data_IF_108464263612
#
_entry.id   IF_108464263612
#
_cell.length_a   1.000
_cell.length_b   1.000
_cell.length_c   1.000
_cell.angle_alpha   90.00
_cell.angle_beta   90.00
_cell.angle_gamma   90.00
#
_symmetry.space_group_name_H-M   'P 1'
#
loop_
_entity.id
_entity.type
_entity.pdbx_description
1 polymer ?
#
# COMPACT_ATOMS: atom_id res chain seq x y z
N UNK A 1 -5.52 -15.59 -51.94
CA UNK A 1 -6.44 -15.08 -50.54
C UNK A 1 -5.75 -15.62 -49.77
N UNK A 2 -4.20 -14.60 -49.08
CA UNK A 2 -3.58 -15.11 -48.52
C UNK A 2 -3.77 -14.27 -47.45
N UNK A 3 -4.36 -15.15 -46.14
CA UNK A 3 -4.27 -14.55 -44.47
C UNK A 3 -3.60 -14.50 -44.01
N UNK A 4 -2.53 -13.68 -43.82
CA UNK A 4 -1.44 -13.51 -42.80
C UNK A 4 -1.75 -13.47 -41.45
N UNK A 5 -1.48 -13.97 -40.47
CA UNK A 5 -1.52 -14.67 -39.11
C UNK A 5 -1.37 -13.47 -38.45
N UNK A 6 -2.69 -12.81 -38.15
CA UNK A 6 -2.13 -11.73 -36.93
C UNK A 6 -1.20 -12.00 -35.41
N UNK A 7 -0.17 -10.81 -35.77
CA UNK A 7 0.77 -11.10 -34.73
C UNK A 7 0.46 -10.41 -33.66
N UNK A 8 -0.40 -9.05 -33.74
CA UNK A 8 -0.70 -7.53 -32.92
C UNK A 8 -0.86 -8.21 -31.32
N UNK A 9 -1.56 -9.10 -31.34
CA UNK A 9 -2.09 -9.52 -29.95
C UNK A 9 -1.09 -10.06 -28.73
N UNK A 10 0.08 -10.42 -29.69
CA UNK A 10 1.11 -11.35 -28.26
C UNK A 10 2.07 -9.82 -28.03
N UNK A 11 2.67 -8.90 -29.29
CA UNK A 11 2.80 -7.99 -28.99
C UNK A 11 2.75 -6.75 -28.10
N UNK A 12 1.49 -6.43 -28.00
CA UNK A 12 0.68 -5.41 -27.24
C UNK A 12 0.58 -6.10 -25.91
N UNK A 13 -0.03 -7.45 -25.73
CA UNK A 13 0.36 -8.05 -24.59
C UNK A 13 1.61 -8.07 -23.67
N UNK A 14 2.74 -8.17 -24.57
CA UNK A 14 4.55 -8.29 -24.27
C UNK A 14 4.86 -6.85 -23.80
N UNK A 15 4.24 -5.99 -24.89
CA UNK A 15 4.57 -4.94 -24.58
C UNK A 15 4.25 -4.05 -22.94
N UNK A 16 2.74 -4.45 -22.84
CA UNK A 16 1.95 -3.96 -21.96
C UNK A 16 2.53 -4.69 -20.01
N UNK A 17 3.08 -6.31 -20.71
CA UNK A 17 3.90 -6.80 -18.97
C UNK A 17 5.11 -5.78 -18.81
N UNK A 18 5.46 -5.31 -20.35
CA UNK A 18 7.17 -4.86 -19.77
C UNK A 18 6.95 -3.14 -19.15
N UNK A 19 5.50 -2.58 -19.51
CA UNK A 19 5.54 -1.28 -19.05
C UNK A 19 5.10 -1.77 -17.69
N UNK A 20 4.52 -2.66 -17.36
CA UNK A 20 3.54 -3.02 -15.88
C UNK A 20 4.89 -3.22 -15.15
N UNK A 21 6.04 -4.07 -15.41
CA UNK A 21 7.23 -4.63 -15.03
C UNK A 21 7.82 -2.56 -14.63
N UNK A 22 8.38 -1.97 -15.50
CA UNK A 22 8.91 -1.00 -15.34
C UNK A 22 8.26 -0.21 -14.41
N UNK A 23 6.84 0.04 -14.38
CA UNK A 23 6.05 0.81 -13.51
C UNK A 23 6.23 0.51 -11.87
N UNK A 24 6.57 -1.08 -11.84
CA UNK A 24 6.35 -1.83 -10.54
C UNK A 24 7.81 -1.52 -10.04
N UNK A 25 8.95 -1.57 -10.81
CA UNK A 25 10.57 -1.62 -10.31
C UNK A 25 10.58 0.10 -10.16
N UNK A 26 9.94 1.11 -10.95
CA UNK A 26 10.23 2.38 -10.96
C UNK A 26 9.84 2.84 -9.11
N UNK A 27 8.04 2.44 -8.89
CA UNK A 27 7.76 2.82 -7.55
C UNK A 27 9.03 1.29 -6.58
N UNK A 28 9.12 0.15 -6.91
CA UNK A 28 10.01 -0.22 -5.83
C UNK A 28 11.32 0.43 -5.26
N UNK A 29 11.82 1.21 -6.18
CA UNK A 29 13.15 1.97 -6.54
C UNK A 29 13.21 3.87 -5.49
N UNK A 30 11.47 4.02 -5.93
CA UNK A 30 11.28 5.12 -5.76
C UNK A 30 11.53 5.36 -4.07
N UNK A 31 11.98 6.51 -3.62
CA UNK A 31 12.70 6.82 -2.21
C UNK A 31 11.35 7.19 -1.33
N UNK A 32 10.40 7.70 -1.95
CA UNK A 32 8.90 7.53 -1.25
C UNK A 32 8.54 6.44 -0.82
N UNK A 33 7.89 5.37 -1.26
CA UNK A 33 7.36 4.22 -0.84
C UNK A 33 8.47 3.80 0.20
N UNK A 34 9.78 3.98 0.60
CA UNK A 34 10.52 3.23 1.38
C UNK A 34 10.88 4.10 2.52
N UNK A 35 10.33 5.55 2.31
CA UNK A 35 10.16 6.68 4.05
C UNK A 35 8.37 6.64 3.99
N UNK A 36 7.77 6.30 3.20
CA UNK A 36 6.26 5.52 3.50
C UNK A 36 6.34 4.50 4.41
N UNK A 37 7.07 3.41 4.42
CA UNK A 37 6.90 2.02 4.53
C UNK A 37 7.60 2.10 6.10
N UNK A 38 8.60 2.93 6.39
CA UNK A 38 9.51 3.49 7.78
C UNK A 38 8.39 3.77 8.46
N UNK A 39 7.85 5.23 8.19
CA UNK A 39 7.02 6.12 8.74
C UNK A 39 6.14 5.34 9.33
N UNK A 40 5.44 4.52 8.58
CA UNK A 40 4.13 3.63 8.96
C UNK A 40 4.73 1.92 9.41
N UNK A 41 5.66 1.97 9.34
CA UNK A 41 5.62 0.64 10.29
C UNK A 41 6.10 1.19 11.92
N UNK A 42 6.87 2.45 11.56
CA UNK A 42 7.00 3.21 12.90
C UNK A 42 6.10 3.68 13.87
N UNK A 43 5.09 4.09 13.24
CA UNK A 43 3.83 4.71 13.59
C UNK A 43 2.87 3.49 14.13
N UNK A 44 3.05 2.55 13.54
CA UNK A 44 2.24 1.13 14.05
C UNK A 44 2.41 0.33 14.62
N UNK A 45 3.41 0.05 14.69
CA UNK A 45 4.47 -0.81 15.89
C UNK A 45 4.45 0.03 16.93
N UNK A 46 4.65 1.75 17.42
CA UNK A 46 4.47 2.17 18.22
C UNK A 46 3.28 2.66 18.59
N UNK A 47 1.82 2.20 18.16
CA UNK A 47 0.85 2.41 18.31
C UNK A 47 -0.08 0.81 19.55
N UNK A 48 0.85 0.03 18.56
CA UNK A 48 0.74 -1.22 18.91
C UNK A 48 1.13 -1.76 20.37
N UNK A 49 2.44 -1.12 20.68
CA UNK A 49 3.29 -1.21 22.07
C UNK A 49 2.21 -0.51 23.13
N UNK A 50 1.84 1.00 22.55
CA UNK A 50 1.12 2.16 23.31
C UNK A 50 -0.10 0.82 23.61
N UNK A 51 -0.73 0.51 22.67
CA UNK A 51 -2.31 -0.05 23.04
C UNK A 51 -2.12 -0.88 23.75
N UNK A 52 -1.06 -1.78 23.92
CA UNK A 52 -1.11 -3.54 24.34
C UNK A 52 -0.53 -2.49 26.13
N UNK A 53 0.37 -2.32 26.28
CA UNK A 53 0.83 -1.28 27.34
C UNK A 53 -0.80 -0.58 28.55
N UNK A 54 -1.90 0.73 27.73
CA UNK A 54 -2.76 0.97 27.96
C UNK A 54 -4.26 -0.18 28.16
N UNK A 55 -3.65 -0.97 27.55
CA UNK A 55 -5.13 -2.24 28.17
C UNK A 55 -4.53 -3.18 29.14
N UNK A 56 -3.34 -3.47 29.41
CA UNK A 56 -2.81 -3.90 30.54
C UNK A 56 -2.92 -3.38 31.56
N UNK A 57 -2.75 -1.90 31.61
CA UNK A 57 -3.03 -1.26 32.92
C UNK A 57 -4.43 -0.97 33.79
N UNK A 58 -5.29 -0.43 32.11
CA UNK A 58 -6.92 -1.07 32.53
C UNK A 58 -7.21 -2.36 32.69
N UNK A 59 -6.68 -3.42 32.54
CA UNK A 59 -7.33 -4.77 32.81
C UNK A 59 -6.90 -5.01 34.04
N UNK A 60 -5.40 -4.44 35.04
CA UNK A 60 -4.89 -4.55 36.10
C UNK A 60 -6.03 -4.00 37.16
N UNK A 61 -6.06 -2.65 36.62
CA UNK A 61 -7.36 -2.11 37.65
C UNK A 61 -8.81 -2.69 37.06
N UNK A 62 -9.38 -2.75 36.52
CA UNK A 62 -10.40 -3.69 36.07
C UNK A 62 -10.29 -5.09 37.07
N UNK A 63 -9.62 -5.46 37.48
CA UNK A 63 -9.60 -6.66 38.84
C UNK A 63 -9.96 -6.19 39.92
N UNK A 64 -9.98 -4.77 40.60
CA UNK A 64 -10.60 -4.50 41.73
C UNK A 64 -12.26 -3.77 41.31
N UNK A 65 -12.65 -3.92 39.84
CA UNK A 65 -14.25 -3.13 39.63
C UNK A 65 -14.90 -4.08 38.46
N UNK A 66 -15.38 -5.06 39.20
CA UNK A 66 -16.55 -6.13 38.12
C UNK A 66 -17.14 -5.64 37.20
N UNK A 67 -17.84 -4.35 37.10
CA UNK A 67 -18.56 -3.43 36.41
C UNK A 67 -17.45 -3.47 34.73
N UNK A 68 -16.44 -2.89 35.38
CA UNK A 68 -15.28 -2.73 34.20
C UNK A 68 -14.49 -3.54 34.06
N UNK A 69 -14.36 -4.90 34.20
CA UNK A 69 -13.87 -6.27 33.55
C UNK A 69 -14.88 -6.66 32.90
N UNK A 70 -16.35 -6.23 32.62
CA UNK A 70 -17.60 -6.69 31.65
C UNK A 70 -17.38 -5.95 30.37
N UNK A 71 -17.01 -5.12 30.63
CA UNK A 71 -16.37 -3.99 29.09
C UNK A 71 -14.97 -4.08 28.58
N UNK A 72 -14.29 -5.22 28.80
CA UNK A 72 -13.06 -5.46 28.19
C UNK A 72 -12.74 -5.71 27.11
N UNK A 73 -12.70 -5.55 26.23
CA UNK A 73 -11.95 -6.20 24.76
C UNK A 73 -10.92 -5.77 24.14
N UNK A 74 -9.88 -6.99 24.14
CA UNK A 74 -8.74 -6.77 23.05
C UNK A 74 -8.76 -6.25 21.81
N UNK A 75 -10.31 -6.69 21.27
CA UNK A 75 -10.09 -6.00 19.85
C UNK A 75 -10.31 -4.61 19.92
N UNK A 76 -11.33 -3.79 20.47
CA UNK A 76 -11.49 -2.36 20.90
C UNK A 76 -10.29 -1.60 21.58
N UNK A 77 -9.50 -2.12 22.57
CA UNK A 77 -8.39 -1.27 23.10
C UNK A 77 -7.36 -1.79 22.42
N UNK A 78 -6.83 -2.44 21.93
CA UNK A 78 -5.68 -2.97 20.98
C UNK A 78 -5.60 -2.53 19.25
N UNK A 79 -6.64 -3.17 18.35
CA UNK A 79 -6.60 -3.67 17.34
C UNK A 79 -6.90 -2.32 16.81
N UNK A 80 -8.32 -1.61 17.16
CA UNK A 80 -8.99 -0.81 16.91
C UNK A 80 -8.13 0.54 16.70
N UNK A 81 -7.26 0.93 17.76
CA UNK A 81 -6.44 2.07 17.54
C UNK A 81 -5.02 1.72 16.87
N UNK A 82 -4.64 0.72 17.11
CA UNK A 82 -3.43 0.37 16.21
C UNK A 82 -3.52 0.43 14.23
N UNK A 83 -4.97 -0.44 14.09
CA UNK A 83 -5.20 -0.08 12.79
C UNK A 83 -5.93 1.29 12.36
N UNK A 84 -6.32 2.15 13.62
CA UNK A 84 -6.81 3.37 12.91
C UNK A 84 -5.10 4.36 13.17
N UNK A 85 -4.11 4.57 13.13
CA UNK A 85 -3.03 4.79 12.95
C UNK A 85 -2.59 4.50 11.81
N UNK A 86 -2.63 3.15 11.46
CA UNK A 86 -2.04 2.63 10.37
C UNK A 86 -3.47 2.79 8.99
N UNK A 87 -4.81 3.01 9.36
CA UNK A 87 -5.52 3.79 8.42
C UNK A 87 -5.34 5.42 8.17
N UNK A 88 -4.58 5.91 9.59
CA UNK A 88 -4.36 7.50 8.91
C UNK A 88 -3.34 7.65 8.10
N UNK A 89 -2.08 6.47 8.27
CA UNK A 89 -0.59 6.92 7.70
C UNK A 89 -1.19 6.37 6.13
N UNK A 90 -1.95 5.31 6.09
CA UNK A 90 -1.76 4.69 4.82
C UNK A 90 -2.95 6.46 3.88
N UNK A 91 -3.79 6.69 4.61
CA UNK A 91 -4.36 8.08 4.00
C UNK A 91 -3.72 9.15 3.69
N UNK A 92 -2.71 9.67 4.45
CA UNK A 92 -2.02 10.47 4.27
C UNK A 92 -0.78 10.54 3.23
N UNK A 93 -0.06 9.18 3.40
CA UNK A 93 1.04 8.87 2.86
C UNK A 93 0.78 8.41 1.58
N UNK A 94 0.09 7.29 1.27
CA UNK A 94 -0.46 6.51 -0.06
C UNK A 94 -0.47 7.75 -1.15
N UNK A 95 -0.88 8.87 -1.21
CA UNK A 95 -1.10 10.32 -1.92
C UNK A 95 0.38 10.25 -2.50
N UNK A 96 1.09 10.72 -1.93
CA UNK A 96 2.80 10.84 -2.48
C UNK A 96 3.37 9.51 -3.56
N UNK A 97 2.89 8.74 -2.92
CA UNK A 97 3.65 7.81 -3.89
C UNK A 97 2.91 7.44 -5.07
N UNK A 98 1.78 7.66 -5.04
CA UNK A 98 0.67 8.30 -6.24
C UNK A 98 1.07 9.43 -7.20
N UNK A 99 1.53 10.39 -6.60
CA UNK A 99 1.92 11.30 -7.33
C UNK A 99 3.39 11.43 -7.99
N UNK A 100 4.32 10.65 -6.93
CA UNK A 100 5.44 9.92 -7.49
C UNK A 100 5.67 9.25 -8.97
N UNK A 101 4.58 8.61 -9.05
CA UNK A 101 4.20 7.80 -10.21
C UNK A 101 3.88 8.42 -11.61
N UNK A 102 3.09 9.32 -11.09
CA UNK A 102 2.92 10.43 -12.32
C UNK A 102 3.87 11.30 -12.38
N UNK A 103 4.20 12.18 -11.57
CA UNK A 103 5.34 12.99 -11.51
C UNK A 103 6.53 12.69 -12.29
N UNK A 104 6.79 11.28 -11.82
CA UNK A 104 8.55 10.80 -12.41
C UNK A 104 8.06 10.67 -14.31
N UNK A 105 6.84 10.28 -14.64
CA UNK A 105 6.70 10.61 -16.16
C UNK A 105 6.72 12.04 -17.01
N UNK A 106 6.02 12.74 -16.10
CA UNK A 106 5.85 14.27 -16.03
C UNK A 106 7.33 14.87 -16.67
N UNK A 107 8.54 14.46 -15.51
CA UNK A 107 9.70 15.04 -15.77
C UNK A 107 10.74 14.79 -16.40
N UNK A 108 10.64 13.30 -16.84
CA UNK A 108 11.47 12.62 -17.65
C UNK A 108 11.05 13.20 -19.13
N UNK A 109 9.90 13.49 -19.44
CA UNK A 109 9.25 13.71 -20.78
C UNK A 109 8.62 11.98 -21.01
N UNK A 110 8.61 10.86 -20.40
CA UNK A 110 8.40 9.70 -20.79
C UNK A 110 6.83 9.62 -20.76
N UNK A 111 5.61 10.51 -20.30
CA UNK A 111 4.81 10.93 -20.80
C UNK A 111 4.38 10.93 -22.62
N UNK A 112 5.14 11.67 -22.86
CA UNK A 112 5.18 11.70 -24.67
C UNK A 112 5.27 10.92 -25.39
N UNK A 113 6.11 9.92 -24.84
CA UNK A 113 6.97 8.70 -25.41
C UNK A 113 5.50 7.41 -25.25
N UNK A 114 4.60 7.64 -23.99
CA UNK A 114 3.76 6.83 -23.46
C UNK A 114 2.40 6.88 -24.80
N UNK A 115 2.25 8.26 -24.61
CA UNK A 115 1.16 8.66 -25.55
C UNK A 115 1.66 8.10 -27.18
N UNK A 116 2.37 7.97 -27.20
CA UNK A 116 2.90 7.98 -28.83
C UNK A 116 2.55 6.29 -28.89
N UNK A 117 2.30 5.57 -27.92
CA UNK A 117 2.13 3.98 -27.67
C UNK A 117 1.28 3.69 -28.62
N UNK A 118 0.56 2.51 -29.23
CA UNK A 118 -0.87 2.16 -29.62
C UNK A 118 -1.41 1.98 -28.38
N UNK A 119 -1.38 2.37 -27.18
CA UNK A 119 -2.32 1.69 -26.08
C UNK A 119 -3.08 3.31 -25.93
N UNK A 120 -4.68 2.93 -25.49
CA UNK A 120 -5.31 4.16 -25.46
C UNK A 120 -5.13 4.87 -24.15
N UNK A 121 -4.76 6.01 -23.45
CA UNK A 121 -4.75 6.40 -22.51
C UNK A 121 -5.24 5.98 -20.96
N UNK A 122 -6.93 5.27 -21.81
CA UNK A 122 -7.20 4.60 -20.14
C UNK A 122 -6.65 3.36 -20.17
N UNK A 123 -5.94 2.27 -20.89
CA UNK A 123 -4.89 1.82 -20.67
C UNK A 123 -4.31 1.80 -20.50
N UNK A 124 -3.15 3.01 -20.35
CA UNK A 124 -2.09 3.44 -19.71
C UNK A 124 -2.15 3.84 -18.56
N UNK A 125 -3.18 4.18 -17.53
CA UNK A 125 -3.96 4.36 -16.85
C UNK A 125 -3.98 2.92 -15.89
N UNK A 126 -5.02 2.39 -16.67
CA UNK A 126 -5.08 0.81 -15.79
C UNK A 126 -3.77 -0.06 -15.60
N UNK A 127 -2.80 0.66 -16.07
CA UNK A 127 -1.17 -0.24 -16.02
C UNK A 127 -0.78 0.69 -14.71
N UNK A 128 -0.73 2.20 -14.68
CA UNK A 128 -0.30 2.75 -13.43
C UNK A 128 -1.25 1.98 -12.46
N UNK A 129 -2.60 2.25 -12.07
CA UNK A 129 -3.40 1.70 -10.87
C UNK A 129 -3.07 0.13 -10.82
N UNK A 130 -2.37 -0.55 -11.82
CA UNK A 130 -2.29 -2.05 -11.47
C UNK A 130 -0.97 -2.14 -10.72
N UNK A 131 0.02 -1.30 -11.16
CA UNK A 131 1.77 -1.18 -10.77
C UNK A 131 1.27 -0.60 -9.47
N UNK A 132 0.44 0.55 -9.35
CA UNK A 132 0.16 1.17 -7.90
C UNK A 132 -0.19 0.27 -6.75
N UNK A 133 -1.56 -0.67 -7.44
CA UNK A 133 -2.17 -1.89 -6.61
C UNK A 133 -1.09 -2.92 -5.96
N UNK A 134 -0.37 -3.58 -6.68
CA UNK A 134 0.60 -4.20 -6.41
C UNK A 134 1.69 -3.82 -5.08
N UNK A 135 2.22 -2.75 -5.45
CA UNK A 135 2.99 -1.99 -4.66
C UNK A 135 2.54 -1.92 -3.37
N UNK A 136 0.71 -1.12 -3.65
CA UNK A 136 0.69 -1.14 -2.11
C UNK A 136 0.00 -2.56 -1.16
N UNK A 137 0.51 -3.60 -1.86
CA UNK A 137 0.55 -5.05 -0.91
C UNK A 137 1.61 -5.12 -0.33
N UNK A 138 2.89 -4.14 -0.13
CA UNK A 138 3.76 -4.20 0.55
C UNK A 138 3.67 -2.97 1.73
N UNK A 139 2.64 -2.08 1.72
CA UNK A 139 2.53 -2.03 2.68
C UNK A 139 1.33 -2.12 3.98
N UNK A 140 0.68 -3.39 3.33
CA UNK A 140 0.16 -4.34 4.50
C UNK A 140 0.85 -4.92 5.28
N UNK A 141 2.29 -5.24 5.10
CA UNK A 141 3.55 -6.05 5.60
C UNK A 141 3.52 -5.10 7.17
N UNK A 142 3.57 -4.17 7.64
CA UNK A 142 3.30 -3.31 8.75
C UNK A 142 2.09 -4.42 9.39
N UNK A 143 1.24 -4.06 9.17
CA UNK A 143 -0.28 -4.72 9.32
C UNK A 143 -0.41 -5.81 9.65
N UNK A 144 0.16 -6.22 8.95
CA UNK A 144 0.40 -8.21 9.17
C UNK A 144 1.47 -8.45 10.24
N UNK A 145 2.21 -7.52 10.42
CA UNK A 145 3.47 -8.20 11.50
C UNK A 145 2.79 -7.99 13.00
N UNK A 146 1.77 -6.72 12.99
CA UNK A 146 0.91 -6.96 14.44
C UNK A 146 0.37 -8.20 14.54
N UNK A 147 -0.32 -8.79 13.87
CA UNK A 147 -1.35 -10.03 13.78
C UNK A 147 -0.37 -10.73 14.51
N UNK A 148 0.66 -11.33 13.48
CA UNK A 148 2.01 -12.59 13.67
C UNK A 148 2.32 -11.98 14.90
N UNK A 149 2.53 -11.16 15.55
CA UNK A 149 3.19 -10.77 16.98
C UNK A 149 2.02 -11.17 18.23
N UNK A 150 0.79 -11.15 17.83
CA UNK A 150 -0.51 -11.01 18.65
C UNK A 150 -0.76 -13.02 18.89
N UNK A 151 -0.21 -13.91 18.60
CA UNK A 151 -0.35 -15.02 18.02
C UNK A 151 0.79 -15.74 18.92
#
# INVERSE_FOLDING_TARGET
MYSLPLPETSVCRQQARLLLQQEICGLLLAPALWIMLIILSLLVGYSFIQAVNLFSQASQTALSFPEMAQGMNPLDGIFVPTFGSYYLAETLLLPFVAIRLIGTDKQSGALKLLLQLPFSPFALCGLKITAMGLVWLLSLVPAAMVLLQWH
#
